data_IF_577553352423
#
_entry.id   IF_577553352423
#
_cell.length_a   1.000
_cell.length_b   1.000
_cell.length_c   1.000
_cell.angle_alpha   90.00
_cell.angle_beta   90.00
_cell.angle_gamma   90.00
#
_symmetry.space_group_name_H-M   'P 1'
#
loop_
_entity.id
_entity.type
_entity.pdbx_description
1 polymer ?
#
# COMPACT_ATOMS: atom_id res chain seq x y z
N UNK A 1 -34.81 6.34 -68.97
CA UNK A 1 -33.41 6.13 -68.62
C UNK A 1 -33.28 6.85 -67.31
N UNK A 2 -32.51 6.35 -66.00
CA UNK A 2 -32.58 7.50 -64.95
C UNK A 2 -32.62 6.66 -63.80
N UNK A 3 -31.81 5.10 -63.95
CA UNK A 3 -31.43 4.12 -62.34
C UNK A 3 -31.66 5.64 -61.10
N UNK A 4 -32.21 5.42 -60.57
CA UNK A 4 -31.66 5.92 -58.98
C UNK A 4 -30.72 4.98 -58.49
N UNK A 5 -29.51 5.79 -58.56
CA UNK A 5 -28.65 4.95 -57.65
C UNK A 5 -27.59 5.45 -56.97
N UNK A 6 -28.13 6.44 -55.96
CA UNK A 6 -26.73 7.30 -55.41
C UNK A 6 -26.96 7.11 -53.71
N UNK A 7 -27.93 6.63 -53.45
CA UNK A 7 -28.05 6.39 -52.10
C UNK A 7 -27.24 4.82 -50.93
N UNK A 8 -27.22 3.96 -51.80
CA UNK A 8 -26.53 2.66 -51.14
C UNK A 8 -24.80 3.33 -50.37
N UNK A 9 -24.49 3.78 -51.05
CA UNK A 9 -23.17 4.06 -50.78
C UNK A 9 -23.21 4.80 -49.44
N UNK A 10 -23.82 5.89 -48.95
CA UNK A 10 -23.88 6.82 -47.94
C UNK A 10 -24.57 6.48 -46.70
N UNK A 11 -25.24 4.90 -47.10
CA UNK A 11 -25.53 4.30 -46.13
C UNK A 11 -24.61 3.36 -45.39
N UNK A 12 -23.70 2.63 -46.49
CA UNK A 12 -22.82 1.60 -45.85
C UNK A 12 -21.73 2.50 -45.32
N UNK A 13 -21.44 3.66 -45.61
CA UNK A 13 -20.52 4.73 -45.18
C UNK A 13 -20.78 5.33 -43.66
N UNK A 14 -21.66 5.42 -43.69
CA UNK A 14 -22.63 5.48 -42.07
C UNK A 14 -22.55 4.61 -40.96
N UNK A 15 -22.98 3.13 -41.59
CA UNK A 15 -22.71 1.93 -40.79
C UNK A 15 -21.03 1.75 -40.61
N UNK A 16 -20.27 1.60 -41.60
CA UNK A 16 -18.67 1.67 -40.96
C UNK A 16 -18.54 2.87 -40.19
N UNK A 17 -18.63 3.76 -40.35
CA UNK A 17 -18.07 4.95 -39.39
C UNK A 17 -18.91 4.68 -37.91
N UNK A 18 -20.37 3.78 -37.71
CA UNK A 18 -20.42 3.77 -36.34
C UNK A 18 -19.98 2.68 -35.90
N UNK A 19 -19.73 1.77 -36.80
CA UNK A 19 -18.77 0.54 -36.38
C UNK A 19 -17.55 0.75 -35.51
N UNK A 20 -16.65 1.78 -36.46
CA UNK A 20 -15.67 2.45 -36.29
C UNK A 20 -15.74 3.05 -34.75
N UNK A 21 -16.79 3.53 -34.90
CA UNK A 21 -17.60 4.08 -33.14
C UNK A 21 -17.03 3.41 -32.35
N UNK A 22 -18.25 2.32 -32.47
CA UNK A 22 -18.31 1.27 -31.22
C UNK A 22 -16.87 1.06 -30.85
N UNK A 23 -16.08 0.28 -31.96
CA UNK A 23 -14.67 -0.53 -31.54
C UNK A 23 -13.97 0.48 -30.81
N UNK A 24 -13.57 2.28 -31.05
CA UNK A 24 -13.08 3.11 -30.34
C UNK A 24 -13.65 2.98 -28.72
N UNK A 25 -15.10 3.12 -29.15
CA UNK A 25 -15.43 2.81 -27.92
C UNK A 25 -15.36 1.70 -26.85
N UNK A 26 -15.12 0.60 -27.56
CA UNK A 26 -14.94 -0.72 -26.54
C UNK A 26 -13.41 -1.21 -25.67
N UNK A 27 -12.36 -0.32 -27.24
CA UNK A 27 -11.04 -0.31 -26.83
C UNK A 27 -10.76 1.03 -25.75
N UNK A 28 -11.36 2.20 -25.51
CA UNK A 28 -11.35 3.16 -24.62
C UNK A 28 -11.87 1.93 -23.22
N UNK A 29 -13.07 1.87 -23.12
CA UNK A 29 -13.09 0.60 -21.82
C UNK A 29 -12.50 -0.49 -21.92
N UNK A 30 -12.23 -1.38 -22.36
CA UNK A 30 -10.68 -2.03 -21.99
C UNK A 30 -9.49 -1.34 -21.45
N UNK A 31 -8.80 -0.63 -22.13
CA UNK A 31 -7.96 0.47 -21.68
C UNK A 31 -8.20 1.01 -20.25
N UNK A 32 -9.40 1.24 -20.12
CA UNK A 32 -9.93 1.84 -18.94
C UNK A 32 -9.75 0.51 -17.46
N UNK A 33 -10.41 -0.09 -18.03
CA UNK A 33 -10.41 -1.60 -17.35
C UNK A 33 -8.85 -2.28 -16.88
N UNK A 34 -8.06 -2.43 -18.01
CA UNK A 34 -6.49 -2.64 -17.87
C UNK A 34 -6.04 -1.59 -16.64
N UNK A 35 -6.15 -0.56 -16.83
CA UNK A 35 -5.84 0.60 -15.76
C UNK A 35 -6.11 0.32 -14.95
N UNK A 36 -7.20 0.14 -14.31
CA UNK A 36 -7.96 0.00 -12.84
C UNK A 36 -7.28 -1.49 -12.61
N UNK A 37 -7.34 -2.74 -13.07
CA UNK A 37 -6.76 -3.50 -12.61
C UNK A 37 -4.93 -3.29 -12.30
N UNK A 38 -4.55 -2.65 -13.21
CA UNK A 38 -3.24 -2.56 -12.64
C UNK A 38 -2.82 -1.43 -11.42
N UNK A 39 -3.54 -0.25 -11.36
CA UNK A 39 -4.08 0.11 -9.93
C UNK A 39 -4.36 -0.47 -8.25
N UNK A 40 -5.31 -1.78 -8.85
CA UNK A 40 -5.94 -2.80 -7.62
C UNK A 40 -4.57 -3.55 -7.36
N UNK A 41 -3.64 -3.77 -8.21
CA UNK A 41 -2.77 -4.90 -7.99
C UNK A 41 -1.23 -4.07 -7.15
N UNK A 42 -1.39 -2.89 -7.85
CA UNK A 42 -0.04 -2.06 -7.26
C UNK A 42 -0.26 -1.77 -5.92
N UNK A 43 -1.95 -1.22 -5.54
CA UNK A 43 -1.95 -1.24 -4.08
C UNK A 43 -1.92 -2.28 -3.47
N UNK A 44 -2.52 -2.92 -3.74
CA UNK A 44 -1.78 -4.59 -2.88
C UNK A 44 -0.40 -5.00 -2.64
N UNK A 45 0.11 -4.55 -3.68
CA UNK A 45 1.27 -4.30 -3.28
C UNK A 45 2.36 -3.82 -2.99
N UNK A 46 1.95 -2.57 -2.50
CA UNK A 46 2.23 -1.53 -1.52
C UNK A 46 1.61 -1.88 -0.26
N UNK A 47 0.24 -2.73 -0.34
CA UNK A 47 -0.29 -3.19 1.41
C UNK A 47 0.68 -3.91 1.65
N UNK A 48 1.06 -4.94 1.36
CA UNK A 48 1.74 -6.17 1.37
C UNK A 48 3.44 -5.44 1.90
N UNK A 49 3.68 -4.45 0.97
CA UNK A 49 5.04 -4.10 1.18
C UNK A 49 4.84 -3.15 2.80
N UNK A 50 4.02 -2.38 3.12
CA UNK A 50 3.41 -1.60 4.26
C UNK A 50 3.46 -2.88 5.21
N UNK A 51 2.49 -3.66 5.25
CA UNK A 51 2.90 -4.96 6.04
C UNK A 51 3.93 -5.36 6.33
N UNK A 52 4.90 -6.18 5.53
CA UNK A 52 5.86 -6.27 5.98
C UNK A 52 7.10 -5.70 6.13
N UNK A 53 7.39 -4.03 5.99
CA UNK A 53 8.31 -3.64 6.49
C UNK A 53 7.86 -3.08 7.88
N UNK A 54 7.05 -3.53 8.57
CA UNK A 54 6.68 -3.51 9.98
C UNK A 54 6.71 -4.81 10.72
N UNK A 55 7.16 -5.26 10.24
CA UNK A 55 7.52 -7.14 10.61
C UNK A 55 8.33 -6.90 11.63
N UNK A 56 8.43 -7.16 13.25
CA UNK A 56 9.13 -7.51 13.96
C UNK A 56 11.13 -7.93 13.31
N UNK A 57 10.70 -8.64 12.62
CA UNK A 57 12.80 -8.57 12.08
C UNK A 57 13.12 -7.68 11.56
N UNK A 58 12.22 -6.58 10.33
CA UNK A 58 12.89 -5.72 10.13
C UNK A 58 12.94 -4.02 11.09
N UNK A 59 12.20 -4.31 12.12
CA UNK A 59 11.95 -3.31 12.87
C UNK A 59 13.62 -3.62 13.36
N UNK A 60 13.75 -4.73 14.10
CA UNK A 60 14.64 -5.30 14.68
C UNK A 60 16.25 -5.36 13.93
N UNK A 61 15.83 -5.38 12.52
CA UNK A 61 17.31 -5.49 11.83
C UNK A 61 17.49 -3.80 11.85
N UNK A 62 16.74 -3.11 11.63
CA UNK A 62 17.06 -1.95 11.59
C UNK A 62 17.71 -1.22 12.53
N UNK A 63 16.78 -1.52 13.87
CA UNK A 63 17.25 -0.89 15.22
C UNK A 63 18.73 -1.63 16.03
N UNK A 64 19.06 -3.08 15.16
CA UNK A 64 20.32 -3.77 15.46
C UNK A 64 21.52 -2.43 15.23
N UNK A 65 20.86 -1.56 13.86
CA UNK A 65 22.71 -0.75 13.88
C UNK A 65 22.66 0.11 14.75
N UNK A 66 22.18 0.24 15.91
CA UNK A 66 22.49 1.14 16.66
C UNK A 66 22.66 0.69 18.10
N UNK A 67 22.91 1.19 19.65
CA UNK A 67 23.31 0.00 20.68
C UNK A 67 21.88 0.25 21.23
N UNK A 68 21.30 -1.13 21.51
CA UNK A 68 20.23 -1.30 21.89
C UNK A 68 20.12 -0.73 23.62
N UNK A 69 19.13 0.12 23.95
CA UNK A 69 18.80 1.12 25.02
C UNK A 69 19.07 2.47 24.54
N UNK A 70 19.58 2.86 23.34
CA UNK A 70 19.42 4.20 23.09
C UNK A 70 18.35 4.89 22.74
N UNK A 71 18.40 5.99 22.68
CA UNK A 71 17.02 6.64 22.23
C UNK A 71 16.64 6.30 20.44
N UNK A 72 17.74 6.69 20.03
CA UNK A 72 18.01 6.24 18.42
C UNK A 72 17.68 5.24 18.05
N UNK A 73 18.14 4.18 18.96
CA UNK A 73 17.44 2.13 18.49
C UNK A 73 16.19 2.46 19.19
N UNK A 74 15.57 2.83 19.85
CA UNK A 74 14.14 3.17 20.20
C UNK A 74 13.16 3.70 18.66
N UNK A 75 14.03 4.73 18.24
CA UNK A 75 13.29 5.46 17.32
C UNK A 75 12.94 4.41 15.90
N UNK A 76 14.23 4.11 16.07
CA UNK A 76 14.65 2.99 14.80
C UNK A 76 13.66 1.84 14.66
N UNK A 77 13.80 1.35 15.73
CA UNK A 77 12.66 0.22 16.45
C UNK A 77 11.31 0.41 15.91
N UNK A 78 10.92 1.83 16.45
CA UNK A 78 9.40 2.27 16.71
C UNK A 78 9.36 2.73 14.90
N UNK A 79 10.32 2.53 13.94
CA UNK A 79 9.76 3.14 12.69
C UNK A 79 9.58 4.72 12.65
N UNK A 80 9.92 4.98 13.50
CA UNK A 80 9.96 6.61 14.22
C UNK A 80 10.86 7.43 13.94
N UNK A 81 10.90 9.16 13.64
CA UNK A 81 11.76 9.70 14.42
C UNK A 81 11.54 10.65 14.88
N UNK A 82 13.26 11.24 15.82
CA UNK A 82 12.97 11.85 16.87
C UNK A 82 12.28 12.85 16.59
N UNK A 83 11.66 13.65 15.81
CA UNK A 83 11.05 15.33 15.03
C UNK A 83 9.52 14.75 15.24
N UNK A 84 9.16 13.39 15.29
CA UNK A 84 7.93 12.73 15.12
C UNK A 84 7.11 13.22 16.37
N UNK A 85 5.81 13.34 16.61
CA UNK A 85 5.10 14.00 17.54
C UNK A 85 4.62 12.39 18.93
N UNK A 86 4.79 12.59 19.79
CA UNK A 86 4.63 12.07 21.34
C UNK A 86 3.63 10.97 20.58
N UNK A 87 2.35 11.91 20.55
CA UNK A 87 0.95 10.89 19.97
C UNK A 87 1.03 10.12 18.59
N UNK A 88 1.95 10.47 17.94
CA UNK A 88 2.27 10.06 16.36
C UNK A 88 3.08 8.22 16.87
N UNK A 89 3.67 8.58 17.51
CA UNK A 89 4.91 7.60 18.20
C UNK A 89 3.87 6.60 19.16
N UNK A 90 2.95 6.86 19.91
CA UNK A 90 1.99 6.28 20.55
C UNK A 90 1.19 5.49 19.47
N UNK A 91 0.31 5.89 18.76
CA UNK A 91 -0.35 5.30 17.54
C UNK A 91 0.81 4.18 16.97
N UNK A 92 1.62 4.23 16.60
CA UNK A 92 2.82 3.55 15.97
C UNK A 92 3.00 2.55 16.93
N UNK A 93 2.99 2.58 18.60
CA UNK A 93 3.28 2.11 19.71
C UNK A 93 2.03 0.62 19.91
N UNK A 94 0.79 1.63 19.86
CA UNK A 94 -0.72 0.79 19.84
C UNK A 94 -0.97 -0.42 18.57
N UNK A 95 -0.87 0.08 17.37
CA UNK A 95 -0.67 -0.79 16.19
C UNK A 95 0.34 -1.43 16.77
N UNK A 96 1.11 -1.63 17.03
CA UNK A 96 2.34 -2.67 16.87
C UNK A 96 1.73 -3.54 18.06
N UNK A 97 1.69 -2.80 19.24
CA UNK A 97 0.62 -3.67 19.54
C UNK A 97 -0.23 -5.09 19.97
N UNK A 98 -0.74 -4.23 18.90
CA UNK A 98 -1.96 -5.02 18.70
C UNK A 98 -1.59 -6.22 17.46
N UNK A 99 -0.68 -6.47 17.05
CA UNK A 99 -0.41 -7.15 15.98
C UNK A 99 0.45 -8.14 16.54
N UNK A 100 1.79 -7.73 17.54
CA UNK A 100 2.55 -8.41 17.89
C UNK A 100 2.02 -8.93 19.23
N UNK A 101 0.91 -9.20 19.96
CA UNK A 101 0.48 -9.32 21.04
C UNK A 101 0.65 -10.36 21.38
N UNK A 102 1.04 -11.64 22.28
CA UNK A 102 1.28 -13.06 21.85
C UNK A 102 -0.10 -13.85 22.21
N UNK A 103 -0.82 -13.20 22.82
CA UNK A 103 -2.56 -13.60 23.07
C UNK A 103 -3.09 -13.71 21.29
N UNK A 104 -2.45 -13.16 20.78
CA UNK A 104 -2.97 -13.09 19.47
C UNK A 104 -1.94 -13.95 18.30
N UNK A 105 -0.97 -13.58 18.60
CA UNK A 105 0.34 -14.79 17.78
C UNK A 105 1.09 -15.62 18.70
N UNK A 106 0.16 -16.86 19.00
CA UNK A 106 1.43 -18.11 20.25
C UNK A 106 2.66 -18.19 19.48
N UNK A 107 2.84 -17.78 18.01
CA UNK A 107 3.87 -18.52 17.07
C UNK A 107 5.07 -17.38 16.82
N UNK A 108 4.42 -16.26 16.80
CA UNK A 108 5.62 -14.91 16.76
C UNK A 108 6.13 -14.46 17.72
N UNK A 109 7.35 -15.05 18.65
CA UNK A 109 8.64 -14.22 19.31
C UNK A 109 7.92 -13.47 20.06
N UNK A 110 7.81 -14.45 21.16
CA UNK A 110 7.64 -13.32 22.71
C UNK A 110 8.58 -12.14 23.09
N UNK A 111 9.66 -11.80 22.55
CA UNK A 111 10.35 -11.27 23.15
C UNK A 111 10.01 -9.54 21.48
N UNK A 112 9.04 -10.12 20.58
CA UNK A 112 8.50 -8.91 20.17
C UNK A 112 7.82 -7.71 20.86
N UNK A 113 7.02 -8.09 22.32
CA UNK A 113 6.47 -7.40 22.64
C UNK A 113 7.37 -6.60 23.58
N UNK A 114 8.24 -7.13 23.99
CA UNK A 114 9.47 -7.42 25.39
C UNK A 114 9.85 -5.90 24.39
N UNK A 115 10.65 -5.88 23.32
CA UNK A 115 11.38 -5.15 22.78
C UNK A 115 10.39 -3.94 22.34
N UNK A 116 8.97 -3.98 22.24
CA UNK A 116 7.87 -2.80 21.58
C UNK A 116 8.52 -2.45 22.92
N UNK A 117 8.08 -2.76 24.28
CA UNK A 117 7.85 -2.54 25.60
C UNK A 117 9.07 -1.44 25.83
N UNK A 118 10.59 -2.20 25.90
CA UNK A 118 11.52 -1.50 26.14
C UNK A 118 12.25 0.04 24.98
N UNK A 119 11.60 -0.25 23.73
CA UNK A 119 11.74 0.90 23.18
C UNK A 119 10.76 2.36 23.28
N UNK A 120 9.41 1.51 23.88
CA UNK A 120 8.43 2.75 24.08
C UNK A 120 9.03 3.53 25.53
N UNK A 121 9.19 2.92 26.29
CA UNK A 121 9.62 3.30 27.53
C UNK A 121 10.76 4.64 27.66
N UNK A 122 11.57 4.12 26.49
CA UNK A 122 13.20 4.97 26.41
C UNK A 122 12.56 6.07 25.74
N UNK A 123 11.86 5.98 24.64
CA UNK A 123 10.91 7.30 24.60
C UNK A 123 10.24 8.11 25.10
N UNK A 124 9.24 7.21 25.56
CA UNK A 124 8.18 8.01 26.46
C UNK A 124 9.09 8.96 28.12
N UNK A 125 10.01 8.40 28.35
CA UNK A 125 11.39 8.94 29.35
C UNK A 125 12.18 10.38 28.49
N UNK A 126 12.43 10.43 27.33
CA UNK A 126 13.01 11.31 26.58
C UNK A 126 12.15 12.72 26.16
N UNK A 127 10.75 12.78 26.65
CA UNK A 127 9.64 13.29 25.91
C UNK A 127 8.74 13.95 27.31
#
# INVERSE_FOLDING_TARGET
MGSNFIDDESFEEKRIELEKKKQKKLEKQLRLKQKEEIIQELQKIREDKNINNHSFDICLKNSNKFPKGTLKWAFEFLSSNEKSEFEEVRKVYLERARLWHPDKNNVTNQEAMQYLNEAWQIVKKSK
#
